data_IF_830098046198
#
_entry.id   IF_830098046198
#
_cell.length_a   1.000
_cell.length_b   1.000
_cell.length_c   1.000
_cell.angle_alpha   90.00
_cell.angle_beta   90.00
_cell.angle_gamma   90.00
#
_symmetry.space_group_name_H-M   'P 1'
#
loop_
_entity.id
_entity.type
_entity.pdbx_description
1 polymer ?
#
# COMPACT_ATOMS: atom_id res chain seq x y z
N UNK A 1 -17.63 43.29 24.96
CA UNK A 1 -18.07 41.79 24.87
C UNK A 1 -18.81 42.00 22.99
N UNK A 2 -17.48 41.72 22.65
CA UNK A 2 -18.35 40.84 20.98
C UNK A 2 -17.27 39.59 20.47
N UNK A 3 -17.48 38.39 20.73
CA UNK A 3 -16.62 37.45 20.61
C UNK A 3 -16.30 37.45 19.21
N UNK A 4 -15.31 37.19 18.67
CA UNK A 4 -15.00 36.57 17.44
C UNK A 4 -15.29 35.00 17.15
N UNK A 5 -16.23 34.75 16.72
CA UNK A 5 -16.34 33.45 16.56
C UNK A 5 -15.34 32.61 15.36
N UNK A 6 -14.32 32.72 16.25
CA UNK A 6 -13.36 31.33 15.17
C UNK A 6 -14.24 30.71 14.94
N UNK A 7 -14.29 30.60 13.28
CA UNK A 7 -14.60 29.20 13.02
C UNK A 7 -13.57 28.13 13.08
N UNK A 8 -14.23 26.72 13.94
CA UNK A 8 -13.13 26.05 14.29
C UNK A 8 -12.06 25.38 13.55
N UNK A 9 -10.90 25.74 13.59
CA UNK A 9 -9.24 24.73 12.78
C UNK A 9 -9.85 23.99 12.80
N UNK A 10 -9.70 23.07 11.73
CA UNK A 10 -10.10 21.35 11.48
C UNK A 10 -8.56 21.05 12.51
N UNK A 11 -8.78 19.68 13.57
CA UNK A 11 -7.82 20.17 14.08
C UNK A 11 -6.88 19.07 13.41
N UNK A 12 -5.05 18.92 13.45
CA UNK A 12 -4.55 18.10 13.12
C UNK A 12 -4.94 16.69 13.22
N UNK A 13 -4.71 15.77 12.16
CA UNK A 13 -5.34 14.45 12.38
C UNK A 13 -4.40 14.23 11.14
N UNK A 14 -4.13 12.58 11.31
CA UNK A 14 -3.55 11.22 10.48
C UNK A 14 -4.11 10.57 10.13
N UNK A 15 -3.64 10.12 8.60
CA UNK A 15 -3.99 9.13 7.97
C UNK A 15 -3.29 7.94 8.30
N UNK A 16 -3.42 6.94 8.05
CA UNK A 16 -2.20 5.90 8.03
C UNK A 16 -3.11 4.96 6.69
N UNK A 17 -2.02 3.96 5.77
CA UNK A 17 -2.48 2.89 4.85
C UNK A 17 -1.43 1.92 4.59
N UNK A 18 -1.60 0.70 5.06
CA UNK A 18 -0.72 -0.84 4.92
C UNK A 18 -0.07 -0.93 3.61
N UNK A 19 0.73 -1.61 3.51
CA UNK A 19 1.28 -2.12 1.95
C UNK A 19 1.08 -3.28 1.88
N UNK A 20 0.88 -3.56 0.38
CA UNK A 20 0.40 -4.87 0.75
C UNK A 20 1.45 -6.29 0.03
N UNK A 21 1.26 -7.26 0.14
CA UNK A 21 2.12 -8.40 -0.78
C UNK A 21 1.50 -9.42 -1.43
N UNK A 22 1.81 -9.98 -2.93
CA UNK A 22 1.31 -11.27 -3.19
C UNK A 22 2.03 -12.14 -2.56
N UNK A 23 0.39 -12.88 -1.73
CA UNK A 23 0.62 -14.48 -1.12
C UNK A 23 0.58 -15.45 -2.01
N UNK A 24 -0.26 -15.59 -3.11
CA UNK A 24 -0.25 -16.63 -4.45
C UNK A 24 -1.08 -15.99 -5.89
N UNK A 25 -0.56 -16.60 -6.40
CA UNK A 25 -1.37 -16.84 -8.21
C UNK A 25 -0.27 -15.51 -9.14
N UNK A 26 1.25 -15.01 -8.60
CA UNK A 26 2.34 -14.57 -9.65
C UNK A 26 2.22 -15.13 -10.54
N UNK A 27 2.65 -13.68 -11.61
CA UNK A 27 2.12 -14.37 -12.97
C UNK A 27 1.11 -14.87 -13.63
N UNK A 28 0.49 -15.97 -12.60
CA UNK A 28 -0.71 -17.12 -12.63
C UNK A 28 -1.70 -15.89 -13.30
N UNK A 29 -1.97 -14.77 -12.55
CA UNK A 29 -3.02 -13.62 -12.43
C UNK A 29 -3.14 -12.82 -14.29
N UNK A 30 -1.58 -13.02 -14.78
CA UNK A 30 -2.26 -11.96 -15.78
C UNK A 30 -2.62 -13.07 -16.85
N UNK A 31 -2.89 -14.36 -16.83
CA UNK A 31 -4.10 -15.55 -17.65
C UNK A 31 -4.98 -15.78 -17.09
N UNK A 32 -5.38 -15.16 -16.02
CA UNK A 32 -7.03 -15.58 -16.00
C UNK A 32 -7.11 -16.72 -14.93
N UNK A 33 -5.77 -16.87 -14.06
CA UNK A 33 -5.90 -17.55 -12.66
C UNK A 33 -6.42 -16.99 -11.48
N UNK A 34 -6.42 -17.31 -10.48
CA UNK A 34 -7.01 -16.08 -8.56
C UNK A 34 -5.61 -16.50 -8.26
N UNK A 35 -5.40 -14.73 -8.10
CA UNK A 35 -4.49 -14.35 -7.07
C UNK A 35 -4.93 -14.06 -5.97
N UNK A 36 -3.86 -14.08 -4.58
CA UNK A 36 -4.40 -13.40 -3.21
C UNK A 36 -3.32 -12.32 -2.71
N UNK A 37 -3.76 -10.86 -2.72
CA UNK A 37 -2.93 -9.92 -2.42
C UNK A 37 -3.23 -9.83 -0.96
N UNK A 38 -2.48 -9.59 -0.20
CA UNK A 38 -2.50 -9.53 1.59
C UNK A 38 -1.92 -8.10 2.28
N UNK A 39 -2.95 -7.01 2.50
CA UNK A 39 -2.22 -6.32 3.45
C UNK A 39 -0.71 -6.38 4.60
N UNK A 40 0.21 -5.93 4.62
CA UNK A 40 1.38 -5.68 5.47
C UNK A 40 1.34 -4.80 6.60
N UNK A 41 1.45 -4.92 7.43
CA UNK A 41 1.36 -4.16 8.48
C UNK A 41 2.32 -2.86 8.49
N UNK A 42 3.14 -2.56 7.73
CA UNK A 42 4.24 -1.62 7.11
C UNK A 42 4.06 -0.64 6.44
N UNK A 43 3.28 0.46 6.79
CA UNK A 43 2.45 1.67 6.31
C UNK A 43 2.89 3.40 6.03
N UNK A 44 1.96 3.86 5.32
CA UNK A 44 1.96 5.07 4.95
C UNK A 44 1.83 6.03 6.03
N UNK A 45 2.12 7.02 6.63
CA UNK A 45 1.46 7.84 7.68
C UNK A 45 1.59 9.11 7.14
N UNK A 46 0.33 10.01 6.82
CA UNK A 46 0.12 11.13 6.48
C UNK A 46 -0.37 11.96 7.45
N UNK A 47 0.21 12.78 8.10
CA UNK A 47 -0.03 14.00 8.62
C UNK A 47 -0.29 14.85 7.98
N UNK A 48 -1.52 15.50 8.48
CA UNK A 48 -2.45 16.52 8.03
C UNK A 48 -2.34 18.16 9.00
N UNK A 49 -1.82 19.14 8.74
CA UNK A 49 -1.54 20.14 9.68
C UNK A 49 -2.71 21.19 8.88
N UNK A 50 -3.98 21.71 9.80
CA UNK A 50 -4.37 22.99 9.15
C UNK A 50 -3.14 24.45 8.89
N UNK A 51 -3.40 25.30 8.16
CA UNK A 51 -2.97 26.52 8.40
C UNK A 51 -3.67 27.63 8.87
N UNK A 52 -3.15 28.75 9.24
CA UNK A 52 -4.02 29.73 9.75
C UNK A 52 -4.60 30.53 8.32
N UNK A 53 -5.83 31.23 8.45
CA UNK A 53 -6.60 31.41 7.18
C UNK A 53 -5.97 32.46 6.25
N UNK A 54 -5.06 32.98 7.24
CA UNK A 54 -4.33 33.77 6.28
C UNK A 54 -2.95 33.43 5.34
N UNK A 55 -2.46 31.84 5.51
CA UNK A 55 -1.55 31.46 4.39
C UNK A 55 -2.28 30.02 3.96
N UNK A 56 -3.10 31.00 2.41
CA UNK A 56 -3.52 29.76 1.79
C UNK A 56 -2.99 28.92 0.68
N UNK A 57 -1.80 28.29 1.31
CA UNK A 57 -1.03 27.80 0.66
C UNK A 57 -0.88 25.98 0.85
N UNK A 58 -0.98 25.22 0.00
CA UNK A 58 -1.25 23.52 -0.07
C UNK A 58 0.25 23.42 -0.03
N UNK A 59 1.08 22.48 0.59
CA UNK A 59 2.45 22.30 1.14
C UNK A 59 2.15 20.58 0.80
N UNK A 60 3.13 20.10 0.04
CA UNK A 60 3.36 18.84 0.24
C UNK A 60 4.72 18.56 0.36
N UNK A 61 4.84 17.95 2.07
CA UNK A 61 6.64 17.17 2.48
C UNK A 61 6.27 16.19 2.48
N UNK A 62 7.20 15.40 1.41
CA UNK A 62 7.16 13.72 1.59
C UNK A 62 8.74 13.63 1.68
N UNK A 63 8.73 13.34 2.87
CA UNK A 63 10.62 12.94 3.44
C UNK A 63 11.65 11.88 3.03
N UNK A 64 11.00 11.10 2.98
CA UNK A 64 11.48 9.56 2.46
C UNK A 64 11.96 9.78 1.22
N UNK A 65 10.98 10.76 0.12
CA UNK A 65 12.13 10.97 -1.18
C UNK A 65 12.38 11.93 -1.51
N UNK A 66 12.62 13.23 -0.38
CA UNK A 66 12.66 14.76 -0.54
C UNK A 66 12.26 15.55 -0.99
N UNK A 67 10.89 14.98 -1.52
CA UNK A 67 10.02 16.22 -1.93
C UNK A 67 9.34 17.25 -1.07
N UNK A 68 9.47 18.48 -1.17
CA UNK A 68 8.85 19.76 -0.59
C UNK A 68 8.79 20.75 -1.45
N UNK A 69 7.10 20.82 -1.52
CA UNK A 69 7.10 21.75 -2.18
C UNK A 69 5.61 22.68 -1.81
N UNK A 70 5.24 23.79 -2.12
CA UNK A 70 4.72 24.70 -1.97
C UNK A 70 3.43 25.68 -3.30
N UNK A 71 2.36 25.33 -3.42
CA UNK A 71 1.39 26.18 -3.73
C UNK A 71 0.79 27.13 -3.38
N UNK A 72 0.45 27.91 -4.22
CA UNK A 72 -0.41 29.09 -3.44
C UNK A 72 -1.80 28.28 -4.06
N UNK A 73 -2.69 28.50 -3.73
CA UNK A 73 -4.13 27.47 -3.53
C UNK A 73 -4.82 28.41 -4.93
N UNK A 74 -4.76 29.92 -4.41
CA UNK A 74 -5.66 30.84 -5.72
C UNK A 74 -5.30 30.86 -7.06
N UNK A 75 -3.86 30.07 -7.34
CA UNK A 75 -3.35 29.81 -8.52
C UNK A 75 -3.01 28.55 -9.06
N UNK A 76 -3.74 27.90 -8.31
CA UNK A 76 -4.15 26.66 -9.10
C UNK A 76 -5.60 26.83 -10.51
N UNK A 77 -5.95 25.63 -10.81
CA UNK A 77 -6.72 25.68 -12.47
C UNK A 77 -8.38 25.36 -11.56
N UNK A 78 -8.72 25.83 -10.56
CA UNK A 78 -10.20 25.42 -10.07
C UNK A 78 -11.14 25.73 -11.34
N UNK A 79 -11.11 26.90 -11.81
CA UNK A 79 -11.80 26.85 -12.70
C UNK A 79 -12.38 26.01 -13.87
N UNK A 80 -11.29 25.00 -14.07
CA UNK A 80 -11.73 23.83 -15.36
C UNK A 80 -12.29 23.39 -14.22
N UNK A 81 -11.70 22.51 -12.81
CA UNK A 81 -12.56 21.38 -12.27
C UNK A 81 -13.90 22.03 -11.97
N UNK A 82 -13.84 23.42 -11.37
CA UNK A 82 -15.70 23.68 -10.96
C UNK A 82 -16.54 23.59 -12.07
N UNK A 83 -16.03 23.20 -13.65
CA UNK A 83 -16.71 22.87 -14.68
C UNK A 83 -18.44 21.88 -14.45
N UNK A 84 -19.35 22.23 -14.30
CA UNK A 84 -20.61 21.24 -13.70
C UNK A 84 -20.59 20.43 -14.82
N UNK A 85 -20.06 19.97 -16.05
CA UNK A 85 -19.67 18.84 -16.57
C UNK A 85 -18.68 18.46 -16.24
N UNK A 86 -17.66 18.41 -15.12
CA UNK A 86 -16.64 17.84 -14.79
C UNK A 86 -16.64 17.70 -13.19
N UNK A 87 -17.14 17.99 -12.50
CA UNK A 87 -17.81 18.07 -11.59
C UNK A 87 -18.05 16.69 -10.89
N UNK A 88 -16.73 15.67 -10.39
CA UNK A 88 -17.12 14.76 -9.81
C UNK A 88 -17.77 14.28 -8.52
N UNK A 89 -18.60 13.99 -8.24
CA UNK A 89 -19.36 14.11 -7.15
C UNK A 89 -18.74 13.47 -6.00
N UNK A 90 -18.44 12.92 -4.79
CA UNK A 90 -17.85 12.09 -3.89
C UNK A 90 -17.94 10.37 -4.06
N UNK A 91 -19.76 10.43 -4.92
CA UNK A 91 -20.24 9.19 -5.19
C UNK A 91 -20.13 8.63 -6.71
N UNK A 92 -19.54 9.53 -7.90
CA UNK A 92 -19.11 9.80 -8.76
C UNK A 92 -18.63 8.22 -9.16
N UNK A 93 -19.10 7.38 -10.16
CA UNK A 93 -18.02 6.29 -10.50
C UNK A 93 -16.64 7.10 -11.86
N UNK A 94 -15.71 7.10 -10.84
CA UNK A 94 -14.42 7.46 -11.42
C UNK A 94 -13.13 6.02 -11.71
N UNK A 95 -13.63 5.79 -13.20
CA UNK A 95 -12.53 4.58 -13.71
C UNK A 95 -11.71 4.67 -14.26
N UNK A 96 -11.50 7.00 -14.86
CA UNK A 96 -11.20 7.04 -16.06
C UNK A 96 -10.09 8.32 -15.63
N UNK A 97 -9.36 8.64 -16.00
CA UNK A 97 -8.75 10.50 -15.87
C UNK A 97 -9.22 11.28 -16.92
N UNK A 98 -9.44 12.13 -16.67
CA UNK A 98 -10.46 13.26 -17.80
C UNK A 98 -8.87 14.04 -18.26
N UNK A 99 -8.91 13.78 -19.62
CA UNK A 99 -7.67 14.63 -19.91
C UNK A 99 -7.46 15.83 -19.99
N UNK A 100 -8.58 16.47 -19.86
CA UNK A 100 -8.74 17.38 -19.94
C UNK A 100 -8.26 18.15 -18.41
N UNK A 101 -8.56 17.66 -17.26
CA UNK A 101 -8.10 17.72 -16.07
C UNK A 101 -6.93 17.76 -15.99
N UNK A 102 -6.29 16.50 -16.35
CA UNK A 102 -4.52 16.36 -16.39
C UNK A 102 -3.73 16.98 -16.99
N UNK A 103 -4.16 17.30 -18.01
CA UNK A 103 -3.67 18.69 -18.91
C UNK A 103 -3.60 20.18 -18.24
N UNK A 104 -4.54 20.15 -17.06
CA UNK A 104 -4.47 21.63 -16.50
C UNK A 104 -3.29 21.77 -15.80
N UNK A 105 -3.25 20.85 -15.11
CA UNK A 105 -2.46 20.41 -13.91
C UNK A 105 -1.11 20.05 -14.41
N UNK A 106 -0.45 19.41 -15.66
CA UNK A 106 0.68 19.35 -16.05
C UNK A 106 1.51 20.58 -15.74
N UNK A 107 1.62 21.69 -16.22
CA UNK A 107 2.16 22.94 -15.73
C UNK A 107 2.58 23.21 -14.15
N UNK A 108 1.80 22.99 -13.24
CA UNK A 108 1.75 22.60 -12.29
C UNK A 108 2.72 21.94 -11.18
N UNK A 109 2.71 20.60 -11.86
CA UNK A 109 3.76 19.39 -11.41
C UNK A 109 4.75 19.81 -11.85
N UNK A 110 5.21 19.91 -12.86
CA UNK A 110 6.39 20.38 -14.15
C UNK A 110 7.55 21.26 -13.21
N UNK A 111 6.93 22.01 -12.54
CA UNK A 111 7.40 23.08 -11.85
C UNK A 111 8.51 22.57 -10.54
N UNK A 112 7.71 21.48 -10.25
CA UNK A 112 8.44 20.54 -9.19
C UNK A 112 9.57 20.16 -9.52
N UNK A 113 10.67 20.38 -8.47
CA UNK A 113 11.98 20.02 -8.76
C UNK A 113 12.57 19.61 -9.89
N UNK A 114 12.84 21.03 -10.75
CA UNK A 114 13.38 20.92 -11.84
C UNK A 114 14.79 20.45 -11.48
N UNK A 115 15.13 20.78 -10.52
CA UNK A 115 17.12 20.76 -10.67
C UNK A 115 17.53 19.00 -10.46
N UNK A 116 16.37 18.29 -10.01
CA UNK A 116 16.77 16.73 -9.79
C UNK A 116 17.47 16.11 -10.67
N UNK A 117 17.99 14.68 -10.64
CA UNK A 117 18.18 13.90 -11.25
C UNK A 117 16.98 13.41 -12.31
N UNK A 118 16.48 12.55 -13.26
CA UNK A 118 15.71 12.83 -13.69
C UNK A 118 14.94 11.23 -12.97
N UNK A 119 15.55 10.34 -12.84
CA UNK A 119 14.71 9.43 -11.52
C UNK A 119 14.38 9.94 -10.64
N UNK A 120 15.06 10.69 -9.82
CA UNK A 120 14.31 11.25 -8.52
C UNK A 120 13.02 12.56 -9.13
N UNK A 121 13.24 13.08 -9.93
CA UNK A 121 12.41 13.95 -10.69
C UNK A 121 10.96 13.05 -10.90
N UNK A 122 11.13 12.37 -11.58
CA UNK A 122 10.01 11.04 -11.90
C UNK A 122 8.69 10.53 -11.04
N UNK A 123 10.24 10.00 -9.43
CA UNK A 123 8.98 10.19 -8.69
C UNK A 123 8.25 11.19 -8.18
N UNK A 124 9.25 12.16 -8.30
CA UNK A 124 8.32 13.56 -7.48
C UNK A 124 7.49 13.93 -7.94
N UNK A 125 7.10 14.45 -9.65
CA UNK A 125 6.12 14.42 -10.48
C UNK A 125 5.12 13.96 -10.57
N UNK A 126 5.14 12.05 -10.62
CA UNK A 126 3.85 10.98 -9.97
C UNK A 126 3.26 11.21 -8.99
N UNK A 127 3.95 11.54 -7.90
CA UNK A 127 3.31 12.01 -6.58
C UNK A 127 2.65 13.26 -6.37
N UNK A 128 3.07 13.85 -7.38
CA UNK A 128 2.80 15.88 -7.30
C UNK A 128 1.50 15.45 -7.99
N UNK A 129 1.38 14.96 -9.86
CA UNK A 129 0.22 14.79 -10.15
C UNK A 129 -0.78 14.05 -9.89
N UNK A 130 -0.24 13.09 -8.57
CA UNK A 130 -1.33 12.25 -7.92
C UNK A 130 -1.92 13.24 -7.15
N UNK A 131 -1.15 13.95 -6.05
CA UNK A 131 -1.72 14.97 -5.35
C UNK A 131 -2.35 15.77 -5.86
N UNK A 132 -2.09 16.85 -6.89
CA UNK A 132 -2.82 17.79 -7.34
C UNK A 132 -4.08 17.41 -8.20
N UNK A 133 -4.05 16.45 -8.64
CA UNK A 133 -5.34 15.38 -9.55
C UNK A 133 -5.98 15.64 -8.28
N UNK A 134 -6.12 14.87 -6.99
CA UNK A 134 -6.69 14.68 -6.10
C UNK A 134 -7.08 15.95 -5.63
N UNK A 135 -6.68 16.78 -5.20
CA UNK A 135 -6.45 17.75 -4.65
C UNK A 135 -7.59 18.72 -5.22
N UNK A 136 -7.46 19.00 -6.77
CA UNK A 136 -8.52 19.54 -7.00
C UNK A 136 -9.87 18.84 -7.36
N UNK A 137 -9.64 17.77 -7.68
CA UNK A 137 -10.95 17.16 -7.73
C UNK A 137 -11.81 16.95 -6.56
N UNK A 138 -11.61 16.99 -5.65
CA UNK A 138 -11.94 16.75 -4.50
C UNK A 138 -12.02 17.81 -3.21
N UNK A 139 -11.04 18.67 -3.21
CA UNK A 139 -11.14 20.03 -2.59
C UNK A 139 -12.15 21.09 -3.11
N UNK A 140 -12.01 22.07 -2.40
CA UNK A 140 -12.57 23.54 -3.09
C UNK A 140 -11.48 24.82 -2.64
N UNK A 141 -11.64 25.98 -3.57
CA UNK A 141 -10.96 27.27 -3.60
C UNK A 141 -10.73 28.07 -2.26
N UNK A 142 -12.23 27.65 -1.73
CA UNK A 142 -12.56 28.17 -0.31
C UNK A 142 -12.23 27.44 0.86
N UNK A 143 -11.59 26.07 0.51
CA UNK A 143 -10.48 25.74 2.48
C UNK A 143 -9.58 26.47 2.39
N UNK A 144 -9.25 26.04 3.98
CA UNK A 144 -7.94 26.46 4.53
C UNK A 144 -6.56 26.26 3.91
N UNK A 145 -5.46 26.40 3.94
CA UNK A 145 -4.31 25.97 3.70
C UNK A 145 -4.02 24.88 4.19
N UNK A 146 -3.40 23.95 3.89
CA UNK A 146 -3.10 22.75 4.93
C UNK A 146 -1.42 22.55 4.43
N UNK A 147 -0.30 21.60 5.51
CA UNK A 147 0.61 21.07 5.27
C UNK A 147 0.34 19.40 5.09
N UNK A 148 0.65 18.70 4.32
CA UNK A 148 0.73 16.93 4.03
C UNK A 148 2.22 16.43 4.31
N UNK A 149 2.20 16.23 5.23
CA UNK A 149 3.37 15.61 5.57
C UNK A 149 3.66 14.22 5.23
N UNK A 150 4.22 12.99 4.82
CA UNK A 150 4.28 12.04 4.79
C UNK A 150 5.67 11.47 5.06
N UNK A 151 5.65 10.21 5.81
CA UNK A 151 6.40 9.04 6.15
C UNK A 151 5.75 7.49 5.89
N UNK A 152 6.59 6.79 5.63
CA UNK A 152 6.57 5.52 5.34
C UNK A 152 7.30 4.46 5.45
N UNK A 153 6.83 3.23 6.08
CA UNK A 153 7.40 2.22 6.62
C UNK A 153 7.70 1.40 5.71
N UNK A 154 7.25 1.32 4.69
CA UNK A 154 7.20 0.83 3.21
C UNK A 154 7.91 1.05 2.24
N UNK A 155 9.14 -0.18 2.37
CA UNK A 155 10.28 0.10 1.43
C UNK A 155 9.96 0.79 -0.03
N UNK A 156 10.23 1.73 -0.36
CA UNK A 156 10.22 2.64 -1.28
C UNK A 156 10.47 1.70 -2.67
N UNK A 157 9.80 1.69 -3.78
CA UNK A 157 9.76 0.84 -5.04
C UNK A 157 10.35 -0.63 -5.07
N UNK A 158 9.95 -1.63 -3.98
CA UNK A 158 9.67 -2.96 -3.79
C UNK A 158 8.84 -3.38 -4.53
N UNK A 159 7.59 -2.77 -4.69
CA UNK A 159 6.68 -3.80 -5.40
C UNK A 159 5.38 -4.11 -4.11
N UNK A 160 5.83 -3.41 -2.82
CA UNK A 160 5.10 -3.49 -2.07
C UNK A 160 3.77 -2.73 -1.95
N UNK A 161 3.51 -2.34 -2.94
CA UNK A 161 2.09 -1.02 -2.94
C UNK A 161 2.39 0.10 -2.07
N UNK A 162 3.97 1.15 -2.16
CA UNK A 162 3.65 2.20 -1.46
C UNK A 162 3.37 3.34 -2.28
N UNK A 163 3.17 3.35 -3.37
CA UNK A 163 2.01 4.16 -4.05
C UNK A 163 0.90 4.17 -3.77
N UNK A 164 0.30 2.75 -4.07
CA UNK A 164 -1.21 3.11 -3.67
C UNK A 164 -1.64 2.99 -2.53
N UNK A 165 -0.75 3.20 -1.18
CA UNK A 165 -0.62 3.32 0.04
C UNK A 165 -0.73 5.14 -0.06
N UNK A 166 0.19 5.75 -0.64
CA UNK A 166 -0.21 6.95 -0.49
C UNK A 166 -1.01 7.92 -0.91
N UNK A 167 -1.59 7.16 -2.07
CA UNK A 167 -3.09 7.27 -2.87
C UNK A 167 -4.27 7.06 -1.90
N UNK A 168 -4.13 6.08 -1.16
CA UNK A 168 -5.62 5.99 -0.10
C UNK A 168 -5.29 6.70 1.32
N UNK A 169 -3.82 7.22 1.42
CA UNK A 169 -3.86 7.82 2.36
C UNK A 169 -4.20 9.51 2.15
N UNK A 170 -3.90 10.19 1.00
CA UNK A 170 -4.35 11.43 0.12
C UNK A 170 -5.81 11.33 -0.03
N UNK A 171 -6.61 9.94 -0.58
CA UNK A 171 -8.36 10.31 -0.98
C UNK A 171 -8.76 10.33 0.38
N UNK A 172 -8.42 9.83 1.24
CA UNK A 172 -8.80 9.61 2.65
C UNK A 172 -8.39 11.20 3.37
N UNK A 173 -7.38 11.55 3.62
CA UNK A 173 -7.71 12.81 4.21
C UNK A 173 -8.25 14.11 3.43
N UNK A 174 -8.30 14.03 2.09
CA UNK A 174 -8.95 14.96 1.48
C UNK A 174 -10.72 14.98 1.36
N UNK A 175 -11.10 13.17 1.50
CA UNK A 175 -12.66 13.20 1.69
C UNK A 175 -12.89 13.81 3.27
N UNK A 176 -11.77 13.13 4.02
CA UNK A 176 -12.55 13.71 5.18
C UNK A 176 -12.29 15.12 5.51
N UNK A 177 -11.39 15.64 5.17
CA UNK A 177 -11.33 17.91 4.89
C UNK A 177 -12.81 18.12 4.21
N UNK A 178 -13.16 17.36 3.32
CA UNK A 178 -14.17 17.56 2.86
C UNK A 178 -15.28 17.19 3.37
N UNK A 179 -15.85 16.59 4.69
CA UNK A 179 -16.65 16.02 5.26
C UNK A 179 -17.51 15.39 4.31
N UNK A 180 -16.97 14.22 3.78
CA UNK A 180 -17.56 13.29 2.69
C UNK A 180 -17.68 11.97 3.02
N UNK A 181 -16.76 11.50 4.06
CA UNK A 181 -16.20 10.14 4.54
C UNK A 181 -17.08 10.71 6.32
N UNK A 182 -18.00 9.36 6.59
CA UNK A 182 -18.13 9.69 8.31
C UNK A 182 -16.43 8.77 8.74
N UNK A 183 -16.24 9.22 9.92
CA UNK A 183 -14.69 8.76 10.60
C UNK A 183 -15.42 7.63 11.04
N UNK A 184 -14.12 6.45 10.86
CA UNK A 184 -14.31 5.31 11.43
C UNK A 184 -14.83 5.46 13.54
N UNK A 185 -15.53 4.83 13.48
CA UNK A 185 -16.07 4.56 15.33
C UNK A 185 -16.22 3.02 15.54
N UNK A 186 -16.58 3.05 17.13
CA UNK A 186 -16.01 1.56 17.45
C UNK A 186 -17.63 1.18 17.28
N UNK A 187 -17.93 -0.49 16.58
CA UNK A 187 -19.23 -0.91 16.66
C UNK A 187 -20.13 -0.05 15.19
N UNK A 188 -19.28 0.14 14.70
CA UNK A 188 -20.16 0.68 12.90
C UNK A 188 -20.34 -0.54 12.57
N UNK A 189 -21.74 0.03 11.81
CA UNK A 189 -22.43 -1.19 10.99
C UNK A 189 -21.05 -1.79 9.75
N UNK A 190 -21.50 -3.27 9.38
CA UNK A 190 -19.96 -3.24 8.26
C UNK A 190 -20.82 -2.90 6.93
N UNK A 191 -21.28 -2.82 6.35
CA UNK A 191 -21.73 -1.76 5.05
C UNK A 191 -21.67 -0.74 5.49
N UNK A 192 -21.63 0.02 6.50
CA UNK A 192 -21.65 1.47 6.39
C UNK A 192 -19.78 1.58 6.19
N UNK A 193 -19.38 0.58 6.58
CA UNK A 193 -16.99 0.71 6.46
C UNK A 193 -17.12 0.41 5.55
N UNK A 194 -17.77 -0.56 4.78
CA UNK A 194 -17.83 -0.87 3.46
C UNK A 194 -17.69 0.36 2.36
N UNK A 195 -18.35 0.78 2.61
CA UNK A 195 -19.31 1.98 1.70
C UNK A 195 -18.52 2.92 1.92
N UNK A 196 -17.47 3.65 3.31
CA UNK A 196 -16.57 4.43 3.10
C UNK A 196 -15.22 3.90 2.70
N UNK A 197 -15.28 2.45 2.55
CA UNK A 197 -13.72 1.98 1.97
C UNK A 197 -13.70 2.05 0.71
N UNK A 198 -15.36 1.83 0.15
CA UNK A 198 -15.16 1.33 -1.19
C UNK A 198 -15.11 3.28 -1.93
N UNK A 199 -15.33 4.46 -1.43
CA UNK A 199 -15.48 5.57 -1.44
C UNK A 199 -13.58 5.97 -1.89
N UNK A 200 -13.15 5.32 -0.47
CA UNK A 200 -11.57 5.85 -0.71
C UNK A 200 -11.07 5.36 -1.55
N UNK A 201 -11.18 3.88 -1.54
CA UNK A 201 -10.49 3.10 -2.96
C UNK A 201 -10.65 3.23 -4.68
N UNK A 202 -12.15 4.39 -4.71
CA UNK A 202 -12.37 4.60 -6.02
C UNK A 202 -11.42 6.08 -6.14
N UNK A 203 -11.11 6.84 -5.38
CA UNK A 203 -10.25 7.80 -5.26
C UNK A 203 -9.06 7.31 -5.54
N UNK A 204 -8.47 6.44 -4.61
CA UNK A 204 -7.31 5.79 -4.46
C UNK A 204 -6.66 5.56 -5.72
N UNK A 205 -7.65 4.95 -6.78
CA UNK A 205 -7.28 3.67 -7.52
C UNK A 205 -6.90 5.05 -9.05
N UNK A 206 -7.54 6.30 -8.60
CA UNK A 206 -7.50 7.37 -9.93
C UNK A 206 -6.04 8.06 -9.80
N UNK A 207 -5.85 8.29 -8.26
CA UNK A 207 -4.19 8.95 -7.86
C UNK A 207 -3.22 7.65 -8.68
N UNK A 208 -3.43 6.33 -8.28
CA UNK A 208 -2.83 5.25 -9.15
C UNK A 208 -2.74 5.00 -10.73
N UNK A 209 -3.95 5.74 -11.18
CA UNK A 209 -3.97 5.56 -13.12
C UNK A 209 -2.99 7.19 -12.85
N UNK A 210 -2.81 8.12 -12.12
CA UNK A 210 -1.91 9.13 -12.61
C UNK A 210 -0.14 8.96 -12.03
N UNK A 211 -0.22 7.78 -11.26
CA UNK A 211 1.24 7.61 -11.15
C UNK A 211 2.10 5.96 -12.23
N UNK A 212 0.95 5.19 -12.60
CA UNK A 212 0.97 4.18 -13.00
C UNK A 212 0.35 4.12 -14.74
N UNK A 213 -0.83 4.82 -14.66
CA UNK A 213 -1.32 4.70 -16.08
C UNK A 213 -2.45 3.74 -15.92
N UNK A 214 -1.95 2.40 -16.15
CA UNK A 214 -3.17 1.36 -16.03
C UNK A 214 -2.90 0.05 -15.03
N UNK A 215 -3.45 0.89 -13.58
CA UNK A 215 -3.27 0.29 -12.58
C UNK A 215 -3.95 -1.42 -12.94
N UNK A 216 -4.01 -2.28 -12.06
CA UNK A 216 -5.07 -3.32 -11.91
C UNK A 216 -6.28 -3.29 -10.62
N UNK A 217 -6.12 -1.65 -10.05
CA UNK A 217 -6.80 -2.08 -8.63
C UNK A 217 -6.56 -2.83 -7.49
N UNK A 218 -6.03 -3.91 -7.74
CA UNK A 218 -5.40 -4.68 -6.78
C UNK A 218 -4.64 -4.08 -5.55
N UNK A 219 -3.79 -3.53 -5.92
CA UNK A 219 -2.80 -2.47 -4.85
C UNK A 219 -3.56 -1.62 -3.90
N UNK A 220 -4.41 -0.76 -4.27
CA UNK A 220 -5.29 -0.06 -3.50
C UNK A 220 -6.49 -0.12 -2.90
N UNK A 221 -7.24 -1.67 -3.43
CA UNK A 221 -8.60 -2.57 -3.00
C UNK A 221 -7.45 -2.93 -1.38
N UNK A 222 -6.38 -3.59 -1.60
CA UNK A 222 -5.79 -4.24 -0.01
C UNK A 222 -5.21 -2.98 0.58
N UNK A 223 -4.53 -1.94 0.21
CA UNK A 223 -4.48 -0.23 1.12
C UNK A 223 -5.70 -0.15 1.37
N UNK A 224 -6.78 -0.08 1.17
CA UNK A 224 -8.03 0.54 1.67
C UNK A 224 -8.73 -0.09 2.70
N UNK A 225 -9.18 -1.75 2.08
CA UNK A 225 -9.80 -2.87 2.78
C UNK A 225 -8.82 -3.04 4.19
N UNK A 226 -7.89 -3.32 3.71
CA UNK A 226 -6.91 -4.16 4.14
C UNK A 226 -7.11 -5.74 4.08
N UNK A 227 -6.71 -6.75 5.04
CA UNK A 227 -7.06 -8.03 5.42
C UNK A 227 -6.02 -8.78 3.87
N UNK A 228 -6.97 -9.05 3.03
CA UNK A 228 -6.69 -9.91 2.02
C UNK A 228 -7.90 -9.33 0.42
N UNK A 229 -7.25 -9.69 -0.26
CA UNK A 229 -8.08 -9.53 -1.92
C UNK A 229 -8.01 -11.11 -2.84
N UNK A 230 -8.65 -11.35 -3.24
CA UNK A 230 -8.91 -11.70 -4.21
C UNK A 230 -8.81 -11.65 -5.40
N UNK A 231 -7.90 -11.51 -6.55
CA UNK A 231 -8.38 -11.03 -8.05
C UNK A 231 -8.23 -12.44 -8.41
N UNK A 232 -8.93 -12.24 -9.96
CA UNK A 232 -9.17 -12.92 -11.19
C UNK A 232 -9.23 -11.87 -12.44
N UNK A 233 -8.58 -12.16 -13.46
CA UNK A 233 -8.95 -11.42 -14.74
C UNK A 233 -9.74 -12.31 -15.09
N UNK A 234 -11.01 -11.65 -15.74
CA UNK A 234 -11.95 -12.35 -16.50
C UNK A 234 -11.42 -12.54 -18.11
N UNK A 235 -11.82 -13.15 -19.45
CA UNK A 235 -10.96 -12.87 -20.56
C UNK A 235 -12.20 -12.47 -21.18
N UNK A 236 -12.99 -11.76 -20.68
CA UNK A 236 -14.53 -10.89 -21.96
C UNK A 236 -14.77 -9.60 -20.39
N UNK A 237 -14.48 -9.61 -19.66
CA UNK A 237 -15.05 -8.81 -18.69
C UNK A 237 -13.59 -8.23 -17.89
N UNK A 238 -13.89 -7.00 -17.11
CA UNK A 238 -13.73 -6.79 -15.72
C UNK A 238 -13.09 -7.71 -15.14
N UNK A 239 -11.94 -6.95 -14.34
CA UNK A 239 -11.15 -7.78 -13.39
C UNK A 239 -11.92 -7.72 -12.20
N UNK A 240 -11.89 -8.79 -11.31
CA UNK A 240 -12.76 -9.09 -10.53
C UNK A 240 -11.63 -8.79 -8.97
N UNK A 241 -11.98 -8.29 -8.03
CA UNK A 241 -11.08 -7.72 -6.62
C UNK A 241 -12.73 -8.13 -5.63
N UNK A 242 -12.60 -9.05 -4.92
CA UNK A 242 -13.21 -9.19 -3.87
C UNK A 242 -12.45 -9.27 -2.45
N UNK A 243 -13.18 -8.80 -1.34
CA UNK A 243 -12.63 -8.36 -0.08
C UNK A 243 -12.33 -9.96 0.49
N UNK A 244 -11.35 -10.29 1.17
CA UNK A 244 -11.19 -11.55 1.82
C UNK A 244 -11.45 -11.27 3.15
N UNK A 245 -12.21 -10.89 4.25
CA UNK A 245 -12.36 -10.56 5.46
C UNK A 245 -11.86 -10.97 6.58
N UNK A 246 -12.23 -12.17 6.32
CA UNK A 246 -11.30 -13.47 7.46
C UNK A 246 -10.25 -13.77 7.20
N UNK A 247 -9.28 -13.04 6.79
CA UNK A 247 -7.86 -13.58 6.28
C UNK A 247 -7.68 -13.41 7.27
N UNK A 248 -6.66 -14.20 7.96
CA UNK A 248 -5.81 -13.72 9.24
C UNK A 248 -4.45 -13.40 10.02
N UNK A 249 -4.15 -12.52 10.87
CA UNK A 249 -2.99 -11.85 11.15
C UNK A 249 -2.03 -12.63 11.16
N UNK A 250 -0.99 -12.74 10.39
CA UNK A 250 0.16 -13.48 10.85
C UNK A 250 1.62 -12.72 10.66
N UNK A 251 2.33 -13.63 11.17
CA UNK A 251 3.74 -13.13 11.45
C UNK A 251 5.14 -13.15 10.46
N UNK A 252 4.88 -12.20 9.93
CA UNK A 252 5.93 -12.37 7.99
C UNK A 252 7.35 -12.04 8.63
N UNK A 253 8.07 -12.02 7.82
CA UNK A 253 9.56 -11.38 7.46
C UNK A 253 8.65 -11.10 5.93
N UNK A 254 9.67 -9.66 5.52
CA UNK A 254 10.06 -9.39 4.37
C UNK A 254 11.59 -9.20 4.29
N UNK A 255 11.92 -9.78 3.42
CA UNK A 255 13.24 -9.20 2.77
C UNK A 255 13.49 -9.22 1.57
N UNK A 256 13.95 -7.82 1.61
CA UNK A 256 14.55 -7.34 0.33
C UNK A 256 15.74 -7.89 -0.11
N UNK A 257 15.78 -8.51 -1.30
CA UNK A 257 17.32 -8.90 -1.79
C UNK A 257 17.92 -7.58 -2.33
N UNK A 258 18.09 -6.66 -2.38
CA UNK A 258 18.29 -5.10 -3.02
C UNK A 258 18.89 -5.47 -4.28
N UNK A 259 18.24 -6.58 -5.00
CA UNK A 259 18.33 -6.69 -6.13
C UNK A 259 17.32 -6.29 -7.57
N UNK A 260 18.17 -5.15 -7.76
CA UNK A 260 17.02 -4.27 -8.86
C UNK A 260 16.61 -5.05 -9.92
N UNK A 261 15.29 -5.30 -10.44
CA UNK A 261 14.46 -6.05 -11.55
C UNK A 261 13.69 -4.86 -12.45
N UNK A 262 13.24 -5.41 -13.55
CA UNK A 262 12.47 -4.63 -13.90
C UNK A 262 10.73 -5.65 -13.95
N UNK A 263 9.56 -5.19 -13.69
CA UNK A 263 8.54 -6.30 -13.89
C UNK A 263 7.95 -6.58 -15.17
N UNK A 264 8.44 -5.30 -15.81
CA UNK A 264 8.06 -5.64 -17.55
C UNK A 264 8.68 -6.63 -17.93
N UNK A 265 9.89 -7.32 -18.27
CA UNK A 265 10.96 -7.99 -18.22
C UNK A 265 10.77 -9.26 -17.68
N UNK A 266 10.25 -9.84 -16.61
CA UNK A 266 9.46 -10.98 -16.00
C UNK A 266 8.43 -11.20 -16.30
N UNK A 267 7.71 -10.08 -16.64
CA UNK A 267 6.12 -10.64 -17.48
C UNK A 267 6.43 -11.15 -18.46
N UNK A 268 7.32 -10.69 -19.68
CA UNK A 268 7.85 -10.43 -20.80
C UNK A 268 8.25 -12.16 -21.26
N UNK A 269 9.52 -12.62 -20.13
CA UNK A 269 10.07 -13.52 -19.97
C UNK A 269 9.04 -14.79 -19.42
N UNK A 270 7.81 -14.77 -19.09
CA UNK A 270 6.94 -15.79 -18.60
C UNK A 270 5.88 -15.35 -19.95
N UNK A 271 6.15 -14.66 -20.87
CA UNK A 271 5.35 -14.88 -21.93
C UNK A 271 6.00 -15.24 -23.19
N UNK A 272 6.91 -15.23 -23.37
CA UNK A 272 8.04 -15.85 -24.52
C UNK A 272 8.10 -17.30 -24.06
N UNK A 273 8.64 -17.60 -22.98
CA UNK A 273 8.30 -19.00 -21.66
C UNK A 273 6.63 -19.66 -22.65
N UNK A 274 5.86 -19.17 -22.45
CA UNK A 274 4.41 -19.97 -22.91
C UNK A 274 4.80 -20.02 -24.02
N UNK A 275 4.80 -19.45 -24.84
CA UNK A 275 4.62 -19.49 -26.27
C UNK A 275 5.66 -20.67 -27.30
N UNK A 276 6.56 -20.75 -26.11
CA UNK A 276 7.63 -21.13 -26.62
C UNK A 276 7.99 -23.07 -26.00
N UNK A 277 7.61 -23.17 -24.50
CA UNK A 277 7.40 -24.10 -23.94
C UNK A 277 5.91 -24.26 -23.53
N UNK A 278 5.27 -25.97 -24.09
CA UNK A 278 4.23 -26.08 -23.73
C UNK A 278 3.69 -26.38 -22.21
N UNK A 279 5.04 -27.06 -21.15
CA UNK A 279 4.90 -27.02 -19.98
C UNK A 279 4.81 -25.79 -18.99
N UNK A 280 5.21 -24.78 -19.43
CA UNK A 280 4.83 -23.23 -18.99
C UNK A 280 3.45 -22.97 -18.76
N UNK A 281 2.72 -23.40 -19.25
CA UNK A 281 1.01 -22.94 -18.90
C UNK A 281 0.98 -24.47 -17.97
N UNK A 282 0.98 -25.66 -17.95
CA UNK A 282 0.81 -26.58 -16.91
C UNK A 282 1.52 -26.03 -15.54
N UNK A 283 2.45 -25.02 -15.66
CA UNK A 283 3.17 -24.53 -14.27
C UNK A 283 2.30 -23.33 -14.02
N UNK A 284 1.68 -22.60 -15.15
CA UNK A 284 0.57 -21.18 -14.15
C UNK A 284 -0.62 -21.81 -13.95
N UNK A 285 -1.01 -23.57 -14.38
CA UNK A 285 -2.36 -24.05 -13.92
C UNK A 285 -2.10 -24.59 -13.07
N UNK A 286 -0.83 -25.23 -12.12
CA UNK A 286 -0.42 -25.53 -11.53
C UNK A 286 -0.45 -24.27 -9.87
N UNK A 287 -0.11 -23.38 -10.43
CA UNK A 287 -0.15 -21.98 -9.34
C UNK A 287 -1.63 -21.67 -9.19
N UNK A 288 -2.20 -21.76 -10.26
CA UNK A 288 -4.14 -21.28 -10.22
C UNK A 288 -4.38 -22.57 -9.28
N UNK A 289 -4.08 -23.71 -9.10
CA UNK A 289 -4.67 -24.66 -8.81
C UNK A 289 -4.29 -24.66 -7.11
N UNK A 290 -3.32 -24.35 -6.71
CA UNK A 290 -2.49 -24.46 -5.91
C UNK A 290 -2.91 -23.19 -4.82
N UNK A 291 -3.48 -21.73 -6.03
CA UNK A 291 -3.77 -20.66 -5.10
C UNK A 291 -5.21 -20.94 -4.85
N UNK A 292 -6.35 -21.71 -5.47
CA UNK A 292 -7.82 -21.89 -5.36
C UNK A 292 -7.54 -23.16 -4.15
N UNK A 293 -6.27 -24.08 -3.82
CA UNK A 293 -6.52 -24.46 -2.62
C UNK A 293 -6.40 -24.18 -1.57
N UNK A 294 -5.53 -23.03 -1.80
CA UNK A 294 -4.94 -22.45 -0.24
C UNK A 294 -6.55 -21.37 0.25
N UNK A 295 -6.81 -20.50 -1.29
CA UNK A 295 -8.39 -20.03 -0.70
C UNK A 295 -9.12 -20.67 0.41
N UNK A 296 -9.50 -21.85 -0.27
CA UNK A 296 -10.24 -22.80 0.35
C UNK A 296 -9.81 -23.10 1.82
N UNK A 297 -8.74 -23.62 1.94
CA UNK A 297 -8.03 -23.67 3.24
C UNK A 297 -7.78 -22.53 4.13
N UNK A 298 -7.73 -21.52 3.92
CA UNK A 298 -7.81 -19.71 4.41
C UNK A 298 -8.88 -19.81 4.93
N UNK A 299 -10.14 -19.59 4.21
CA UNK A 299 -11.76 -19.81 4.64
C UNK A 299 -12.11 -20.72 5.53
N UNK A 300 -11.70 -22.04 5.17
CA UNK A 300 -12.60 -23.26 5.75
C UNK A 300 -11.79 -22.99 7.48
N UNK A 301 -10.27 -22.92 7.52
CA UNK A 301 -9.67 -22.96 9.17
C UNK A 301 -9.81 -21.91 10.20
N UNK A 302 -9.67 -22.08 11.09
CA UNK A 302 -9.94 -21.41 12.28
C UNK A 302 -8.55 -21.19 12.62
N UNK A 303 -8.24 -19.45 12.41
CA UNK A 303 -6.93 -19.94 13.03
C UNK A 303 -6.61 -19.14 14.61
N UNK A 304 -8.13 -19.79 15.45
CA UNK A 304 -7.93 -19.02 16.43
C UNK A 304 -8.34 -20.03 17.69
N UNK A 305 -6.99 -20.55 17.73
CA UNK A 305 -6.90 -22.06 18.41
C UNK A 305 -6.02 -23.09 18.62
N UNK A 306 -6.03 -23.16 19.44
CA UNK A 306 -5.05 -24.63 19.62
C UNK A 306 -4.37 -25.28 18.57
N UNK A 307 -5.02 -24.95 17.43
CA UNK A 307 -4.64 -26.08 16.04
C UNK A 307 -3.67 -24.96 15.41
N UNK A 308 -3.28 -23.65 15.47
CA UNK A 308 -2.94 -22.61 14.89
C UNK A 308 -1.32 -23.06 14.15
N UNK A 309 -0.37 -24.31 15.09
CA UNK A 309 0.97 -24.51 14.40
C UNK A 309 0.46 -25.40 13.36
N UNK A 310 -0.81 -26.75 13.15
CA UNK A 310 -0.78 -27.40 12.23
C UNK A 310 -1.53 -26.64 10.71
N UNK A 311 -1.96 -25.39 11.01
CA UNK A 311 -2.79 -24.67 10.03
C UNK A 311 -1.31 -23.55 9.26
N UNK A 312 -0.42 -23.60 10.22
CA UNK A 312 0.86 -22.59 10.14
C UNK A 312 1.52 -23.64 9.20
N UNK A 313 2.11 -24.78 9.40
CA UNK A 313 2.51 -26.16 8.77
C UNK A 313 2.07 -26.24 7.32
N UNK A 314 0.86 -26.34 7.90
CA UNK A 314 -0.23 -26.44 5.86
C UNK A 314 0.15 -25.39 4.75
N UNK A 315 -0.32 -24.19 5.89
CA UNK A 315 -0.09 -23.03 4.77
C UNK A 315 1.31 -22.52 4.40
N UNK A 316 2.55 -23.10 5.25
CA UNK A 316 3.76 -23.07 4.69
C UNK A 316 4.17 -23.84 3.93
N UNK A 317 3.42 -24.98 3.95
CA UNK A 317 3.96 -26.21 2.75
C UNK A 317 3.14 -25.45 1.45
N UNK A 318 2.00 -24.97 1.48
CA UNK A 318 1.42 -24.40 0.63
C UNK A 318 2.75 -23.41 -0.44
N UNK A 319 2.87 -22.18 0.70
CA UNK A 319 4.16 -20.87 0.29
C UNK A 319 5.26 -21.27 -0.37
N UNK A 320 5.77 -22.80 0.27
CA UNK A 320 6.96 -23.09 -0.29
C UNK A 320 6.99 -24.19 -2.06
N UNK A 321 5.67 -24.80 -1.78
CA UNK A 321 5.24 -25.65 -3.30
C UNK A 321 5.08 -24.09 -4.67
N UNK A 322 4.31 -23.03 -3.50
CA UNK A 322 4.42 -22.31 -5.06
C UNK A 322 5.68 -21.54 -5.17
N UNK A 323 6.69 -21.05 -4.11
CA UNK A 323 8.22 -20.73 -4.74
C UNK A 323 8.43 -21.71 -5.71
N UNK A 324 8.62 -22.92 -5.39
CA UNK A 324 8.94 -23.84 -6.75
C UNK A 324 8.39 -23.74 -8.02
N UNK A 325 7.01 -23.86 -8.32
CA UNK A 325 6.27 -22.96 -8.83
C UNK A 325 7.01 -22.03 -9.74
N UNK A 326 7.33 -21.10 -9.00
CA UNK A 326 7.87 -19.80 -9.23
C UNK A 326 9.21 -20.07 -9.76
N UNK A 327 10.00 -20.59 -9.49
CA UNK A 327 11.62 -20.96 -10.02
C UNK A 327 11.39 -22.09 -10.92
N UNK A 328 10.26 -22.96 -10.95
CA UNK A 328 10.38 -23.92 -12.26
C UNK A 328 9.69 -23.07 -13.49
N UNK A 329 9.04 -21.42 -13.66
CA UNK A 329 8.33 -20.57 -14.07
C UNK A 329 9.41 -19.78 -14.57
N UNK A 330 10.79 -19.87 -14.25
CA UNK A 330 12.17 -18.97 -14.39
C UNK A 330 12.07 -17.78 -13.72
N UNK A 331 11.47 -17.42 -12.84
CA UNK A 331 11.29 -15.76 -12.10
C UNK A 331 11.83 -16.00 -11.04
N UNK A 332 12.33 -16.91 -10.50
CA UNK A 332 13.72 -16.83 -9.52
C UNK A 332 14.71 -16.06 -9.45
N UNK A 333 15.33 -15.95 -8.94
CA UNK A 333 16.88 -15.51 -8.79
C UNK A 333 18.14 -16.06 -7.72
N UNK A 334 19.62 -16.05 -7.96
CA UNK A 334 20.31 -16.69 -6.99
C UNK A 334 20.01 -16.06 -5.70
N UNK A 335 19.87 -14.79 -5.59
CA UNK A 335 20.01 -13.80 -4.27
C UNK A 335 18.53 -14.82 -3.13
N UNK A 336 17.32 -14.82 -4.36
CA UNK A 336 15.92 -15.13 -3.71
C UNK A 336 15.99 -16.73 -3.31
N UNK A 337 16.73 -17.59 -4.00
CA UNK A 337 17.18 -18.84 -3.34
C UNK A 337 18.16 -18.91 -2.36
N UNK A 338 19.25 -17.63 -2.09
CA UNK A 338 19.90 -17.47 -0.94
C UNK A 338 19.08 -17.54 0.25
N UNK A 339 18.42 -16.46 0.24
CA UNK A 339 17.13 -16.36 1.29
C UNK A 339 16.03 -17.37 1.86
N UNK A 340 15.94 -17.97 0.93
CA UNK A 340 15.27 -19.62 1.05
C UNK A 340 16.31 -20.41 1.41
N UNK A 341 17.34 -20.58 1.21
CA UNK A 341 18.21 -21.54 2.21
C UNK A 341 18.68 -21.06 3.23
N UNK A 342 19.07 -19.64 3.69
CA UNK A 342 18.99 -19.31 4.83
C UNK A 342 17.82 -19.65 6.27
N UNK A 343 16.85 -19.13 5.78
CA UNK A 343 15.82 -19.50 5.52
C UNK A 343 15.16 -21.03 6.28
N UNK A 344 15.61 -22.17 5.29
CA UNK A 344 15.09 -23.54 5.70
C UNK A 344 16.12 -23.81 6.59
N UNK A 345 17.68 -23.56 6.43
CA UNK A 345 18.52 -24.18 7.29
C UNK A 345 18.48 -23.48 9.11
N UNK A 346 18.03 -22.14 9.08
CA UNK A 346 17.76 -21.89 10.56
C UNK A 346 16.11 -22.08 10.62
N UNK A 347 15.46 -23.09 9.67
CA UNK A 347 13.94 -23.71 10.70
C UNK A 347 13.09 -22.64 11.00
N UNK A 348 13.44 -21.21 10.80
CA UNK A 348 12.51 -20.43 11.08
C UNK A 348 11.16 -20.21 10.18
N UNK A 349 11.09 -20.60 9.17
CA UNK A 349 10.05 -20.30 8.15
C UNK A 349 9.64 -20.88 6.98
N UNK A 350 8.85 -20.82 6.18
CA UNK A 350 8.81 -20.79 4.92
C UNK A 350 8.95 -19.42 4.09
N UNK A 351 9.73 -19.45 2.88
CA UNK A 351 9.60 -18.39 2.15
C UNK A 351 9.46 -18.59 0.62
N UNK A 352 8.80 -17.45 0.16
CA UNK A 352 8.96 -17.75 -1.04
C UNK A 352 9.58 -16.29 -1.40
N UNK A 353 9.17 -15.84 -3.32
CA UNK A 353 9.14 -14.34 -3.63
C UNK A 353 7.75 -14.02 -3.50
N UNK A 354 7.72 -13.01 -3.85
CA UNK A 354 6.47 -12.17 -3.48
C UNK A 354 7.00 -11.11 -4.83
N UNK A 355 5.17 -10.91 -5.75
CA UNK A 355 5.67 -9.94 -7.10
C UNK A 355 6.43 -10.61 -7.97
N UNK A 356 6.92 -9.72 -8.90
CA UNK A 356 7.01 -10.17 -10.24
C UNK A 356 8.63 -11.20 -10.14
N UNK A 357 8.99 -11.73 -9.29
CA UNK A 357 10.17 -12.20 -9.01
C UNK A 357 11.74 -11.71 -9.84
N UNK A 358 12.91 -12.13 -9.99
CA UNK A 358 13.91 -11.83 -10.87
C UNK A 358 15.09 -11.07 -10.07
N UNK A 359 14.75 -11.17 -8.64
CA UNK A 359 14.82 -10.12 -7.35
C UNK A 359 13.79 -9.60 -6.69
N UNK A 360 13.76 -8.52 -5.89
CA UNK A 360 12.89 -7.60 -4.91
C UNK A 360 13.02 -8.22 -4.13
N UNK A 361 11.74 -8.52 -3.47
CA UNK A 361 11.53 -9.54 -2.06
C UNK A 361 11.08 -10.43 -2.08
N UNK A 362 11.44 -11.37 -0.99
CA UNK A 362 10.98 -12.33 -0.03
C UNK A 362 9.88 -12.32 0.33
N UNK A 363 9.06 -12.95 0.66
CA UNK A 363 8.36 -13.16 2.34
C UNK A 363 8.69 -14.62 2.77
N UNK A 364 8.85 -14.40 4.19
CA UNK A 364 9.15 -15.49 5.11
C UNK A 364 7.81 -15.67 6.03
N UNK A 365 6.99 -16.56 6.02
CA UNK A 365 5.60 -17.06 7.02
C UNK A 365 6.92 -17.71 7.98
N UNK A 366 6.16 -16.89 9.46
CA UNK A 366 7.33 -17.40 10.67
C UNK A 366 6.36 -18.62 11.43
N UNK A 367 7.70 -19.28 11.80
CA UNK A 367 6.87 -20.46 12.19
C UNK A 367 6.72 -19.64 14.18
N UNK A 368 5.55 -20.58 14.51
CA UNK A 368 5.46 -20.18 16.23
C UNK A 368 6.80 -20.60 16.91
N UNK A 369 7.21 -19.83 17.89
CA UNK A 369 8.24 -19.89 19.23
C UNK A 369 9.62 -20.07 18.44
N UNK A 370 9.76 -19.08 17.17
CA UNK A 370 11.15 -19.30 16.78
C UNK A 370 11.95 -18.59 17.90
N UNK A 371 13.65 -18.93 17.96
CA UNK A 371 13.87 -18.65 19.55
C UNK A 371 14.56 -17.40 19.39
N UNK A 372 15.10 -16.41 20.04
CA UNK A 372 15.13 -14.80 19.92
C UNK A 372 16.69 -14.76 19.17
N UNK A 373 17.78 -15.99 19.44
CA UNK A 373 19.02 -16.36 19.19
C UNK A 373 18.68 -16.59 17.86
N UNK A 374 18.37 -17.29 17.61
CA UNK A 374 18.16 -18.08 15.95
C UNK A 374 17.57 -16.73 15.27
N UNK A 375 16.58 -15.99 15.24
CA UNK A 375 16.28 -14.86 14.53
C UNK A 375 17.64 -13.45 14.38
N UNK A 376 18.29 -13.93 15.76
CA UNK A 376 19.68 -12.59 15.78
C UNK A 376 20.49 -13.45 14.27
N UNK A 377 20.77 -14.20 14.67
CA UNK A 377 21.84 -14.90 13.91
C UNK A 377 21.05 -15.07 12.21
N UNK A 378 20.28 -15.10 12.16
CA UNK A 378 19.65 -15.12 10.51
C UNK A 378 19.53 -13.87 10.19
N UNK A 379 18.88 -12.42 11.32
CA UNK A 379 19.39 -11.52 10.97
C UNK A 379 20.89 -11.11 10.51
N UNK A 380 21.80 -11.29 11.30
CA UNK A 380 23.15 -10.82 10.87
C UNK A 380 23.93 -11.78 9.71
N UNK A 381 23.00 -12.76 9.15
CA UNK A 381 23.36 -13.46 7.79
C UNK A 381 23.20 -12.59 6.78
N UNK A 382 21.60 -12.02 6.65
CA UNK A 382 20.92 -11.33 6.04
C UNK A 382 21.66 -10.19 6.07
N UNK A 383 21.76 -9.52 6.94
CA UNK A 383 22.87 -7.96 6.34
C UNK A 383 24.21 -8.41 6.14
N UNK A 384 24.82 -8.96 6.76
CA UNK A 384 26.19 -9.81 6.09
C UNK A 384 26.13 -9.65 4.69
N UNK A 385 25.24 -10.23 4.12
CA UNK A 385 25.09 -10.64 2.79
C UNK A 385 24.40 -9.71 1.62
N UNK A 386 23.54 -8.71 2.84
CA UNK A 386 23.38 -7.26 1.42
C UNK A 386 21.82 -7.33 1.79
N UNK A 387 21.01 -8.36 2.33
CA UNK A 387 19.65 -8.42 2.49
C UNK A 387 19.52 -7.07 3.66
N UNK A 388 17.99 -6.76 3.17
CA UNK A 388 17.30 -5.71 3.95
C UNK A 388 16.32 -6.56 5.11
N UNK A 389 16.18 -6.62 6.25
CA UNK A 389 14.79 -7.49 6.89
C UNK A 389 14.01 -6.54 7.11
N UNK A 390 12.85 -6.78 6.88
CA UNK A 390 11.57 -6.14 8.18
C UNK A 390 10.90 -7.28 8.33
N UNK A 391 10.49 -6.52 9.77
CA UNK A 391 9.33 -7.34 10.29
C UNK A 391 7.98 -6.69 9.99
N UNK A 392 6.99 -7.56 9.84
CA UNK A 392 5.86 -7.50 9.30
C UNK A 392 4.63 -8.56 9.98
N UNK A 393 3.32 -8.00 10.09
CA UNK A 393 1.87 -8.68 10.43
C UNK A 393 1.56 -8.97 8.57
N UNK A 394 0.84 -10.00 8.16
CA UNK A 394 0.26 -9.85 6.77
C UNK A 394 -1.02 -10.37 7.93
N UNK A 395 -2.11 -9.63 6.42
CA UNK A 395 -3.39 -9.54 7.21
C UNK A 395 -3.72 -8.09 7.98
N UNK A 396 -2.86 -7.28 7.60
CA UNK A 396 -2.81 -6.24 8.63
C UNK A 396 -4.53 -5.26 8.46
N UNK A 397 -4.66 -4.62 9.31
CA UNK A 397 -6.01 -3.79 8.92
C UNK A 397 -5.77 -2.47 7.94
N UNK A 398 -7.02 -2.15 7.29
CA UNK A 398 -6.66 -1.57 6.28
C UNK A 398 -6.59 0.17 6.28
N UNK A 399 -6.81 1.08 5.65
CA UNK A 399 -6.69 2.51 6.09
C UNK A 399 -7.25 2.59 7.46
N UNK A 400 -6.38 3.68 8.25
CA UNK A 400 -6.89 4.10 9.50
C UNK A 400 -7.09 5.78 9.75
N UNK A 401 -6.88 5.84 10.63
CA UNK A 401 -7.31 7.28 11.32
C UNK A 401 -6.93 7.76 12.29
N UNK A 402 -6.55 8.97 13.00
CA UNK A 402 -6.02 8.77 13.91
C UNK A 402 -6.36 10.52 14.58
N UNK A 403 -7.28 10.62 15.15
CA UNK A 403 -8.04 11.92 15.13
C UNK A 403 -8.37 12.39 16.85
N UNK A 404 -8.07 13.59 17.21
CA UNK A 404 -7.09 14.62 16.98
C UNK A 404 -5.49 13.73 17.44
N UNK A 405 -4.61 13.51 16.01
CA UNK A 405 -3.78 13.46 16.40
C UNK A 405 -2.75 14.49 17.33
N UNK A 406 -3.05 15.49 17.96
CA UNK A 406 -2.58 15.81 19.26
C UNK A 406 -2.76 15.46 20.44
N UNK A 407 -2.74 14.32 20.46
CA UNK A 407 -2.60 13.25 22.16
C UNK A 407 -1.09 13.03 22.49
N UNK A 408 -0.80 13.28 23.11
CA UNK A 408 0.63 12.50 23.99
C UNK A 408 2.26 12.96 23.18
N UNK A 409 1.89 14.09 22.69
CA UNK A 409 3.67 13.98 22.29
C UNK A 409 3.51 14.39 20.93
N UNK A 410 2.97 13.59 20.04
CA UNK A 410 3.31 13.49 18.47
C UNK A 410 2.83 15.05 17.73
N UNK A 411 4.16 15.74 17.34
CA UNK A 411 3.92 17.11 16.69
C UNK A 411 4.26 16.93 15.32
N UNK A 412 4.26 18.10 14.64
CA UNK A 412 4.70 18.11 13.16
C UNK A 412 6.51 17.90 13.39
N UNK A 413 6.77 18.78 14.09
CA UNK A 413 8.53 18.62 14.70
C UNK A 413 8.99 17.27 15.18
N UNK A 414 8.57 16.64 15.37
CA UNK A 414 8.73 15.35 16.27
C UNK A 414 8.73 14.22 14.86
N UNK A 415 7.65 14.26 14.13
CA UNK A 415 7.48 13.72 13.01
C UNK A 415 8.22 13.84 11.71
N UNK A 416 8.85 15.09 11.78
CA UNK A 416 9.70 15.10 11.14
C UNK A 416 11.03 14.95 10.95
N UNK A 417 11.60 14.52 12.97
CA UNK A 417 12.62 14.23 12.70
C UNK A 417 13.00 12.74 13.19
N UNK A 418 12.07 12.41 12.68
CA UNK A 418 12.04 10.82 13.18
C UNK A 418 12.96 9.99 12.40
N UNK A 419 13.94 9.09 12.59
CA UNK A 419 15.53 9.05 12.53
C UNK A 419 15.59 8.08 11.34
N UNK A 420 14.11 7.26 11.89
CA UNK A 420 14.54 6.03 10.76
C UNK A 420 12.85 4.93 10.98
N UNK A 421 12.93 4.16 10.85
CA UNK A 421 11.32 3.47 10.07
C UNK A 421 10.84 3.19 11.93
N UNK A 422 11.92 2.67 12.75
CA UNK A 422 11.56 2.35 14.11
C UNK A 422 11.17 3.50 14.78
N UNK A 423 11.90 5.13 14.64
CA UNK A 423 11.35 5.85 14.75
C UNK A 423 9.80 6.19 14.56
N UNK A 424 9.53 6.27 13.11
CA UNK A 424 7.94 6.52 12.79
C UNK A 424 7.21 5.28 13.64
N UNK A 425 7.53 3.86 13.67
CA UNK A 425 6.72 3.16 14.24
C UNK A 425 6.53 3.31 16.02
N UNK A 426 7.82 3.74 16.64
CA UNK A 426 7.34 3.78 18.26
C UNK A 426 6.66 5.74 18.00
N UNK A 427 6.70 5.96 17.19
CA UNK A 427 5.94 7.44 17.52
C UNK A 427 4.48 7.43 16.92
N UNK A 428 3.98 6.53 16.09
CA UNK A 428 2.86 6.59 15.32
C UNK A 428 2.24 5.18 14.89
N UNK A 429 2.88 4.12 15.18
CA UNK A 429 2.87 2.86 14.77
C UNK A 429 1.43 2.52 14.87
N UNK A 430 1.01 1.48 14.05
CA UNK A 430 -0.21 0.51 13.94
C UNK A 430 0.49 -0.59 14.65
N UNK A 431 1.24 -1.34 14.31
CA UNK A 431 1.63 -2.52 14.66
C UNK A 431 2.30 -3.02 15.18
N UNK A 432 2.73 -4.90 15.46
CA UNK A 432 3.40 -5.32 16.02
C UNK A 432 3.70 -5.39 18.09
N UNK A 433 3.70 -3.69 18.13
CA UNK A 433 3.45 -3.76 19.85
C UNK A 433 2.20 -3.54 20.34
N UNK A 434 1.37 -3.57 19.69
CA UNK A 434 -0.56 -2.83 19.81
C UNK A 434 -0.85 -1.53 19.03
N UNK A 435 -1.92 -1.76 18.52
CA UNK A 435 -2.34 -0.56 17.67
C UNK A 435 -2.01 0.83 18.60
N UNK A 436 -1.49 1.64 18.76
CA UNK A 436 -0.75 3.24 19.77
C UNK A 436 -2.54 3.64 19.94
N UNK A 437 -3.07 3.82 21.08
CA UNK A 437 -4.28 4.42 21.75
C UNK A 437 -4.69 5.47 20.79
N UNK A 438 -5.86 5.01 20.24
CA UNK A 438 -6.30 5.94 19.40
C UNK A 438 -6.64 6.00 17.73
N UNK A 439 -5.95 4.90 17.15
CA UNK A 439 -6.00 4.57 15.29
C UNK A 439 -7.53 3.85 15.39
N UNK A 440 -8.16 4.37 14.35
CA UNK A 440 -9.54 4.33 14.09
C UNK A 440 -9.65 3.28 13.10
N UNK A 441 -10.60 2.50 12.12
CA UNK A 441 -9.94 1.63 11.10
C UNK A 441 -11.54 1.82 10.71
N UNK A 442 -11.99 1.31 9.73
CA UNK A 442 -12.96 1.21 9.49
C UNK A 442 -12.85 -0.29 8.76
N UNK A 443 -13.94 -1.04 9.77
CA UNK A 443 -13.14 -2.82 9.30
C UNK A 443 -14.82 -3.35 9.15
#
# INVERSE_FOLDING_TARGET
>A
MEGQASSPVVPTFMVSAPGKVIVFGEHAAVYGKPAIAAAISLRSYLLVTTLSKAQRTARLDFRDIGLNYTWEIDGLPWDIFRQRSKKRFSGSLVNSLDPELLNAIIPHAEAVSKGLQEKQRKIHLRSVTAFLYLYLSLGSPENPGFIYTLRSTIPIGAGLGSSASLCVCLSTALLLQMRTLTRPYTDQPPEEAKLQIERINRWAFVGEMCIHGDPSGVDNAVCSGGKAVIFQRNDSGSPSVTPLTTFPKLSLLLIDTQQSRSTAEQVERVRTSRREIPRTEQILDGIGRLTASALEFITSSDFDGNGISDILEHLGGLIRRNHQLLVSLGVSHPRLERIRELVDHAGIGWSKLTGAGGGGCAIVLLRPGVKAETMEEVEWKLTTEGFRKHETVLGADGVGVLWPAVFEGVNQGKFEKAVDVRGIEKLVGVGLQGDQEGWKFWT
#
